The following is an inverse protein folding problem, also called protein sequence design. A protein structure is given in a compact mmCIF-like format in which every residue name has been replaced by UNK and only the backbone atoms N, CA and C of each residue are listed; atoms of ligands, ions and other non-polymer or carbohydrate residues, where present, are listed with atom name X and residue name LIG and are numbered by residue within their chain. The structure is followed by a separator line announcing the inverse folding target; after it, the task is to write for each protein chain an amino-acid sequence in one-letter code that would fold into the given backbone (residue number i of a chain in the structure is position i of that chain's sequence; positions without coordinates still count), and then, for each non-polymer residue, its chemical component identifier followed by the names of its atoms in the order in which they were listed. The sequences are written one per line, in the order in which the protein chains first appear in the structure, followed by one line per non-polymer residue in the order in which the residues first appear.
data_IF_382768101503
#
_entry.id   IF_382768101503
#
_cell.length_a   1.000
_cell.length_b   1.000
_cell.length_c   1.000
_cell.angle_alpha   90.00
_cell.angle_beta   90.00
_cell.angle_gamma   90.00
#
_symmetry.space_group_name_H-M   'P 1'
#
loop_
_entity.id
_entity.type
_entity.pdbx_description
1 polymer ?
#
# COMPACT_ATOMS: atom_id res chain seq x y z
N UNK A 1 9.07 16.09 -6.65
CA UNK A 1 8.95 15.98 -5.25
C UNK A 1 7.93 15.27 -4.73
N UNK A 2 8.18 13.97 -4.44
CA UNK A 2 7.29 12.65 -3.79
C UNK A 2 6.06 13.44 -2.89
N UNK A 3 5.04 12.93 -3.49
CA UNK A 3 3.83 13.25 -2.36
C UNK A 3 3.66 12.11 -1.14
N UNK A 4 3.04 12.38 -0.54
CA UNK A 4 2.47 11.03 0.66
C UNK A 4 2.17 9.88 -0.16
N UNK A 5 0.59 10.59 -1.00
CA UNK A 5 0.17 9.94 -1.80
C UNK A 5 1.01 9.17 -2.73
N UNK A 6 2.00 9.66 -3.81
CA UNK A 6 3.21 8.94 -4.50
C UNK A 6 3.82 7.67 -3.92
N UNK A 7 4.32 7.75 -2.53
CA UNK A 7 4.71 6.75 -1.58
C UNK A 7 3.77 6.23 -1.56
N UNK A 8 2.38 6.26 -0.86
CA UNK A 8 1.99 5.27 -0.71
C UNK A 8 1.21 4.11 -1.87
N UNK A 9 0.93 4.79 -3.43
CA UNK A 9 0.71 4.11 -4.34
C UNK A 9 1.86 3.47 -4.86
N UNK A 10 3.27 3.65 -4.59
CA UNK A 10 4.62 2.96 -4.99
C UNK A 10 4.34 2.30 -4.39
N UNK A 11 4.56 2.00 -2.65
CA UNK A 11 4.27 0.70 -2.28
C UNK A 11 3.47 -0.10 -2.28
N UNK A 12 2.31 0.39 -2.43
CA UNK A 12 0.75 -0.58 -2.60
C UNK A 12 1.54 -1.34 -3.86
N UNK A 13 1.65 -0.77 -4.99
CA UNK A 13 2.14 -1.28 -6.24
C UNK A 13 3.18 -2.66 -6.08
N UNK A 14 4.59 -1.95 -5.04
CA UNK A 14 5.17 -3.12 -4.90
C UNK A 14 4.99 -4.21 -4.29
N UNK A 15 4.40 -4.02 -3.13
CA UNK A 15 4.25 -5.51 -2.49
C UNK A 15 2.95 -6.08 -3.52
N UNK A 16 2.05 -5.52 -4.21
CA UNK A 16 1.51 -6.14 -5.19
C UNK A 16 1.98 -7.24 -6.39
N UNK A 17 2.77 -6.34 -6.56
CA UNK A 17 4.33 -7.22 -7.37
C UNK A 17 4.80 -8.61 -6.46
N UNK A 18 4.91 -8.22 -5.24
CA UNK A 18 5.76 -9.86 -4.29
C UNK A 18 4.21 -10.67 -3.86
N UNK A 19 3.20 -10.31 -3.94
CA UNK A 19 2.32 -10.92 -4.15
C UNK A 19 1.73 -11.82 -5.10
N UNK A 20 2.43 -11.45 -5.89
CA UNK A 20 2.40 -11.75 -7.22
C UNK A 20 3.35 -13.05 -7.20
N UNK A 21 4.24 -12.70 -7.00
CA UNK A 21 5.30 -13.92 -6.90
C UNK A 21 5.58 -14.81 -5.43
N UNK A 22 4.06 -15.01 -5.03
CA UNK A 22 4.00 -15.69 -4.12
C UNK A 22 4.41 -16.89 -3.74
N UNK A 23 4.61 -17.89 -4.53
CA UNK A 23 5.35 -19.10 -4.57
C UNK A 23 6.75 -18.89 -4.60
N UNK A 24 7.09 -17.86 -4.25
CA UNK A 24 8.87 -17.42 -3.89
C UNK A 24 8.73 -17.43 -2.17
N UNK A 25 8.03 -17.33 -1.41
CA UNK A 25 7.47 -16.82 -0.32
C UNK A 25 7.18 -17.51 0.99
N UNK A 26 7.43 -17.74 1.97
CA UNK A 26 6.70 -18.43 2.93
C UNK A 26 5.32 -18.02 3.52
N UNK A 27 4.38 -18.62 3.86
CA UNK A 27 3.31 -18.35 4.36
C UNK A 27 3.52 -17.30 5.72
N UNK A 28 4.59 -17.26 6.31
CA UNK A 28 4.66 -16.21 7.12
C UNK A 28 4.60 -15.04 6.51
N UNK A 29 5.73 -15.18 5.45
CA UNK A 29 6.35 -13.95 4.47
C UNK A 29 5.25 -13.81 4.17
N UNK A 30 4.46 -14.05 3.65
CA UNK A 30 3.24 -13.63 2.75
C UNK A 30 2.01 -13.21 3.80
N UNK A 31 1.79 -13.67 4.75
CA UNK A 31 0.84 -12.96 5.47
C UNK A 31 1.59 -11.24 6.28
N UNK A 32 2.93 -11.37 5.99
CA UNK A 32 3.61 -9.73 6.45
C UNK A 32 3.15 -8.86 5.73
N UNK A 33 3.60 -9.72 3.93
CA UNK A 33 3.08 -8.45 2.87
C UNK A 33 1.85 -8.08 2.54
N UNK A 34 0.70 -8.93 3.00
CA UNK A 34 -0.61 -8.60 2.84
C UNK A 34 -1.22 -7.81 4.09
N UNK A 35 -0.66 -8.11 5.59
CA UNK A 35 -0.75 -6.95 6.52
C UNK A 35 0.07 -5.68 6.10
N UNK A 36 1.09 -5.78 5.54
CA UNK A 36 1.56 -4.33 4.99
C UNK A 36 0.64 -3.74 3.96
N UNK A 37 0.55 -4.80 3.10
CA UNK A 37 -0.24 -4.11 1.94
C UNK A 37 -1.71 -3.08 2.82
N UNK A 38 -2.44 -4.32 3.24
CA UNK A 38 -3.61 -3.41 3.70
C UNK A 38 -3.23 -2.23 4.55
N UNK A 39 -2.15 -2.04 5.18
CA UNK A 39 -1.72 -0.47 6.29
C UNK A 39 -2.03 0.38 5.12
N UNK A 40 -1.03 -0.41 4.26
CA UNK A 40 -0.50 0.69 3.12
C UNK A 40 -1.82 1.31 2.53
N UNK A 41 -2.95 0.37 2.09
CA UNK A 41 -3.94 1.23 1.37
C UNK A 41 -4.40 1.71 1.92
N UNK A 42 -4.92 1.41 3.73
CA UNK A 42 -5.73 2.34 4.69
C UNK A 42 -4.89 3.77 4.77
N UNK A 43 -3.65 4.04 4.75
CA UNK A 43 -3.32 5.26 4.58
C UNK A 43 -3.43 5.91 3.40
N UNK A 44 -3.68 5.10 2.25
CA UNK A 44 -3.64 5.97 1.22
C UNK A 44 -4.99 6.44 0.85
N UNK A 45 -6.07 5.57 1.60
CA UNK A 45 -7.62 6.13 2.09
C UNK A 45 -7.70 7.23 2.60
N UNK A 46 -6.84 7.43 3.58
CA UNK A 46 -7.15 8.74 4.60
C UNK A 46 -6.60 9.71 4.25
N UNK A 47 -5.39 9.71 3.20
CA UNK A 47 -5.26 11.12 2.70
C UNK A 47 -5.38 11.86 1.56
N UNK A 48 -6.21 10.23 0.90
CA UNK A 48 -7.14 10.63 -0.62
C UNK A 48 -8.28 11.42 0.40
N UNK A 49 -8.92 11.24 1.13
CA UNK A 49 -9.66 11.60 1.83
C UNK A 49 -9.98 12.51 2.71
N UNK A 50 -8.76 13.11 3.28
CA UNK A 50 -8.47 14.30 3.62
C UNK A 50 -8.32 15.35 2.79
N UNK A 51 -7.37 15.01 1.49
CA UNK A 51 -7.10 15.71 0.55
C UNK A 51 -8.82 16.26 -0.11
N UNK A 52 -9.76 15.37 -0.54
CA UNK A 52 -10.97 15.72 -0.88
C UNK A 52 -11.88 16.63 0.07
N UNK A 53 -11.34 16.53 1.66
CA UNK A 53 -12.07 17.31 2.02
C UNK A 53 -11.77 18.85 1.84
N UNK A 54 -10.61 18.99 1.65
CA UNK A 54 -9.84 19.68 1.79
C UNK A 54 -10.30 20.76 0.40
N UNK A 55 -10.63 20.33 -0.33
CA UNK A 55 -11.34 21.18 -1.93
C UNK A 55 -12.40 21.49 -1.35
N UNK A 56 -13.21 20.84 -0.37
CA UNK A 56 -14.56 21.71 -0.66
C UNK A 56 -14.29 22.55 0.32
#
# INVERSE_FOLDING_TARGET
MATPTSRAKRLIKLLERLLKKDYLYDKEQIKLIREQLKVAKNELAKIEEQTSKGFK
#
